data_IF_916461864830
#
_entry.id   IF_916461864830
#
_cell.length_a   1.000
_cell.length_b   1.000
_cell.length_c   1.000
_cell.angle_alpha   90.00
_cell.angle_beta   90.00
_cell.angle_gamma   90.00
#
_symmetry.space_group_name_H-M   'P 1'
#
loop_
_entity.id
_entity.type
_entity.pdbx_description
1 polymer ?
#
# COMPACT_ATOMS: atom_id res chain seq x y z
N UNK A 1 13.27 17.28 9.40
CA UNK A 1 13.17 16.00 9.87
C UNK A 1 13.15 15.02 9.33
N UNK A 2 13.84 13.76 9.12
CA UNK A 2 13.68 12.73 8.83
C UNK A 2 12.58 11.33 9.02
N UNK A 3 11.99 11.48 8.65
CA UNK A 3 10.77 10.53 9.15
C UNK A 3 11.19 8.78 8.67
N UNK A 4 10.91 7.93 9.87
CA UNK A 4 11.48 6.77 9.31
C UNK A 4 10.24 6.39 8.22
N UNK A 5 10.77 5.35 7.35
CA UNK A 5 10.40 4.72 6.00
C UNK A 5 9.65 3.38 6.31
N UNK A 6 8.70 2.83 5.71
CA UNK A 6 8.63 1.50 5.69
C UNK A 6 9.72 0.88 5.18
N UNK A 7 9.76 -0.52 6.29
CA UNK A 7 11.09 -1.54 5.99
C UNK A 7 10.61 -1.94 4.81
N UNK A 8 11.79 -2.63 3.97
CA UNK A 8 11.63 -3.06 2.30
C UNK A 8 11.19 -2.42 1.65
N UNK A 9 10.89 -0.80 1.63
CA UNK A 9 10.23 0.19 0.79
C UNK A 9 11.23 -0.28 -0.75
N UNK A 10 10.64 -0.48 -1.32
CA UNK A 10 10.80 -0.36 -3.26
C UNK A 10 9.98 -0.26 -4.15
N UNK A 11 10.51 0.91 -4.85
CA UNK A 11 9.77 0.80 -6.19
C UNK A 11 9.36 -0.49 -7.27
N UNK A 12 8.10 -0.16 -7.30
CA UNK A 12 7.77 -1.17 -8.44
C UNK A 12 7.53 -0.36 -9.41
N UNK A 13 6.89 1.25 -9.76
CA UNK A 13 6.77 2.14 -10.66
C UNK A 13 7.64 3.24 -10.10
N UNK A 14 8.88 3.70 -10.39
CA UNK A 14 9.56 4.86 -9.92
C UNK A 14 8.25 5.89 -9.92
N UNK A 15 8.45 6.60 -8.96
CA UNK A 15 7.11 7.84 -9.05
C UNK A 15 5.73 7.72 -9.54
N UNK A 16 5.49 6.16 -8.80
CA UNK A 16 4.12 5.84 -9.26
C UNK A 16 3.36 5.18 -8.15
N UNK A 17 4.39 3.67 -7.93
CA UNK A 17 4.02 2.76 -7.15
C UNK A 17 5.03 2.23 -6.64
N UNK A 18 4.62 2.31 -5.60
CA UNK A 18 6.04 1.37 -4.36
C UNK A 18 5.39 0.34 -3.46
N UNK A 19 5.96 -0.68 -3.17
CA UNK A 19 5.66 -1.46 -2.10
C UNK A 19 6.83 -1.84 -0.86
N UNK A 20 6.03 -1.92 0.33
CA UNK A 20 6.97 -2.16 1.55
C UNK A 20 6.14 -3.14 2.69
N UNK A 21 7.12 -3.01 3.96
CA UNK A 21 6.11 -3.69 5.33
C UNK A 21 5.11 -2.49 5.55
N UNK A 22 4.13 -3.46 6.62
CA UNK A 22 2.97 -2.17 7.16
C UNK A 22 3.38 -1.27 7.95
N UNK A 23 3.08 0.32 7.36
CA UNK A 23 2.86 1.31 8.27
C UNK A 23 2.43 1.02 9.58
N UNK A 24 3.32 1.42 10.75
CA UNK A 24 3.15 1.06 12.16
C UNK A 24 2.55 1.72 13.15
N UNK A 25 3.43 3.19 13.13
CA UNK A 25 4.07 4.12 13.43
C UNK A 25 3.89 5.52 12.76
N UNK A 26 3.65 6.62 13.61
CA UNK A 26 3.04 7.84 12.87
C UNK A 26 4.40 7.90 11.65
N UNK A 27 6.00 7.40 12.31
CA UNK A 27 6.91 8.20 11.50
C UNK A 27 6.56 7.26 9.62
N UNK A 28 6.16 6.08 9.79
CA UNK A 28 6.05 5.41 8.66
C UNK A 28 5.10 6.04 7.57
N UNK A 29 3.98 6.71 8.19
CA UNK A 29 2.77 7.86 7.73
C UNK A 29 3.56 8.99 7.43
N UNK A 30 3.84 9.81 7.92
CA UNK A 30 4.57 10.94 8.04
C UNK A 30 5.55 10.93 6.09
N UNK A 31 6.39 9.93 6.39
CA UNK A 31 7.46 9.62 5.48
C UNK A 31 6.59 9.09 4.19
N UNK A 32 5.59 8.38 4.25
CA UNK A 32 5.15 7.80 2.85
C UNK A 32 4.27 9.42 2.90
N UNK A 33 3.39 10.00 3.25
CA UNK A 33 2.66 11.55 3.21
C UNK A 33 3.80 12.47 2.65
N UNK A 34 5.17 12.45 3.13
CA UNK A 34 5.99 13.14 2.52
C UNK A 34 6.67 13.29 1.09
N UNK A 35 6.47 12.00 0.36
CA UNK A 35 7.13 11.19 -0.21
C UNK A 35 5.78 11.69 -1.35
N UNK A 36 4.75 11.93 -1.19
CA UNK A 36 3.13 12.10 -2.48
C UNK A 36 2.54 10.86 -2.63
N UNK A 37 2.77 10.03 -1.49
CA UNK A 37 1.83 8.64 -1.05
C UNK A 37 0.82 9.09 -0.95
N UNK A 38 -0.99 8.91 -1.62
CA UNK A 38 -1.59 9.34 -1.62
C UNK A 38 -2.99 8.01 -1.31
N UNK A 39 -2.48 7.04 -1.94
CA UNK A 39 -3.29 5.70 -2.04
C UNK A 39 -2.46 5.03 -1.51
N UNK A 40 -3.04 4.27 -0.74
CA UNK A 40 -2.34 2.68 0.15
C UNK A 40 -3.31 1.38 -0.25
N UNK A 41 -3.24 0.67 -0.11
CA UNK A 41 -3.18 -0.99 -0.33
C UNK A 41 -2.85 -1.86 0.47
N UNK A 42 -3.48 -2.40 1.84
CA UNK A 42 -3.18 -3.01 2.80
C UNK A 42 -3.81 -4.60 2.85
N UNK A 43 -3.07 -5.79 2.74
CA UNK A 43 -3.40 -6.77 2.54
C UNK A 43 -3.32 -7.20 4.05
N UNK A 44 -3.30 -6.83 4.97
CA UNK A 44 -3.63 -7.07 6.02
C UNK A 44 -4.16 -6.00 7.43
N UNK A 45 -4.43 -6.28 8.44
CA UNK A 45 -5.00 -4.85 9.32
C UNK A 45 -3.60 -4.34 9.95
N UNK A 46 -4.20 -3.00 9.77
CA UNK A 46 -3.13 -2.29 10.26
C UNK A 46 -3.33 -1.25 11.04
N UNK A 47 -3.00 -1.07 12.45
CA UNK A 47 -3.00 -0.12 13.60
C UNK A 47 -3.79 1.07 13.30
N UNK A 48 -4.80 1.28 14.27
CA UNK A 48 -6.42 2.13 14.04
C UNK A 48 -5.70 3.64 13.61
N UNK A 49 -4.32 4.04 14.80
CA UNK A 49 -3.86 5.36 14.35
C UNK A 49 -3.55 5.49 13.00
N UNK A 50 -3.03 4.60 12.58
CA UNK A 50 -2.57 4.58 11.10
C UNK A 50 -3.85 4.70 10.04
N UNK A 51 -4.92 4.50 10.23
CA UNK A 51 -6.27 4.19 9.27
C UNK A 51 -6.37 5.80 9.76
N UNK A 52 -6.69 6.16 10.82
CA UNK A 52 -7.04 7.40 11.47
C UNK A 52 -6.37 8.75 10.40
N UNK A 53 -5.06 8.61 10.48
CA UNK A 53 -4.23 9.44 9.79
C UNK A 53 -4.57 9.08 8.46
N UNK A 54 -4.90 7.97 7.48
CA UNK A 54 -5.04 8.28 5.78
C UNK A 54 -6.33 8.82 5.95
N UNK A 55 -7.34 8.64 6.99
CA UNK A 55 -8.47 9.58 6.64
C UNK A 55 -8.64 10.98 6.90
N UNK A 56 -7.46 11.10 8.38
CA UNK A 56 -7.28 12.70 8.72
C UNK A 56 -6.60 13.44 6.88
N UNK A 57 -5.64 12.96 6.20
CA UNK A 57 -5.30 13.55 5.31
C UNK A 57 -5.12 12.91 3.90
N UNK A 58 -6.78 12.33 3.48
CA UNK A 58 -7.64 11.78 2.64
C UNK A 58 -6.63 11.15 1.19
N UNK A 59 -6.13 10.11 2.20
CA UNK A 59 -4.93 9.31 1.88
C UNK A 59 -6.43 8.27 1.33
N UNK A 60 -6.41 7.79 0.28
CA UNK A 60 -7.03 6.61 -0.55
C UNK A 60 -6.87 5.39 0.54
N UNK A 61 -7.75 4.50 1.07
CA UNK A 61 -7.22 3.35 1.42
C UNK A 61 -8.01 2.33 1.04
N UNK A 62 -7.61 1.43 0.68
CA UNK A 62 -8.13 0.07 0.89
C UNK A 62 -7.53 -1.54 1.40
N UNK A 63 -8.44 -2.31 2.26
CA UNK A 63 -8.36 -2.89 2.85
C UNK A 63 -8.50 -4.23 1.66
N UNK A 64 -7.69 -4.70 1.46
CA UNK A 64 -7.53 -6.08 0.97
C UNK A 64 -6.67 -7.49 1.03
N UNK A 65 -7.52 -7.60 2.28
CA UNK A 65 -7.02 -8.58 3.35
C UNK A 65 -6.29 -9.86 2.62
N UNK A 66 -5.40 -10.59 2.56
CA UNK A 66 -5.00 -11.79 1.99
C UNK A 66 -3.99 -12.46 3.38
N UNK A 67 -4.65 -13.54 3.90
CA UNK A 67 -3.67 -14.61 4.62
C UNK A 67 -2.55 -15.02 4.20
N UNK A 68 -1.56 -15.52 5.06
CA UNK A 68 -0.08 -15.91 4.69
C UNK A 68 -0.01 -16.71 3.45
N UNK A 69 -0.68 -17.73 3.62
CA UNK A 69 -0.67 -18.75 3.05
C UNK A 69 -1.64 -19.45 2.07
N UNK A 70 -2.64 -17.72 1.86
CA UNK A 70 -3.69 -18.19 0.96
C UNK A 70 -3.29 -17.08 -0.52
N UNK A 71 -3.66 -17.94 -1.54
CA UNK A 71 -3.71 -17.21 -3.18
C UNK A 71 -4.90 -16.21 -3.52
N UNK A 72 -4.20 -15.25 -4.07
CA UNK A 72 -5.23 -14.19 -3.79
C UNK A 72 -6.46 -14.58 -4.88
N UNK A 73 -7.65 -14.52 -4.50
CA UNK A 73 -9.01 -14.36 -6.07
C UNK A 73 -8.81 -13.32 -6.92
N UNK A 74 -9.26 -13.80 -7.70
CA UNK A 74 -9.86 -13.17 -8.95
C UNK A 74 -10.60 -12.10 -8.65
N UNK A 75 -11.13 -11.87 -7.81
CA UNK A 75 -12.02 -10.55 -7.37
C UNK A 75 -11.08 -10.16 -6.71
N UNK A 76 -10.53 -10.32 -5.78
CA UNK A 76 -9.26 -9.30 -4.67
C UNK A 76 -8.92 -8.68 -5.80
N UNK A 77 -7.90 -9.83 -6.51
CA UNK A 77 -7.08 -9.04 -7.57
C UNK A 77 -7.93 -7.86 -8.51
N UNK A 78 -9.31 -8.13 -8.87
CA UNK A 78 -9.64 -7.24 -9.28
C UNK A 78 -10.29 -5.86 -8.90
N UNK A 79 -10.17 -5.96 -7.24
CA UNK A 79 -10.99 -4.50 -6.58
C UNK A 79 -9.17 -3.92 -6.59
N UNK A 80 -8.29 -4.81 -6.05
CA UNK A 80 -6.89 -4.03 -5.96
C UNK A 80 -7.06 -3.17 -7.60
N UNK A 81 -6.97 -3.96 -8.78
CA UNK A 81 -6.94 -3.26 -10.10
C UNK A 81 -7.95 -1.99 -10.03
N UNK A 82 -9.19 -2.02 -10.11
CA UNK A 82 -9.68 -1.12 -9.92
C UNK A 82 -9.17 0.50 -8.72
N UNK A 83 -8.83 -0.43 -7.95
CA UNK A 83 -8.05 0.99 -6.82
C UNK A 83 -6.83 1.46 -7.44
N UNK A 84 -5.78 0.80 -8.06
CA UNK A 84 -4.77 0.97 -8.72
C UNK A 84 -5.08 2.11 -10.43
N UNK A 85 -5.96 1.76 -11.01
CA UNK A 85 -6.83 2.74 -11.96
C UNK A 85 -7.36 4.14 -11.59
N UNK A 86 -8.08 3.58 -10.29
CA UNK A 86 -8.69 4.85 -9.89
C UNK A 86 -7.48 5.86 -9.13
N UNK A 87 -6.11 5.33 -8.43
CA UNK A 87 -5.50 6.25 -8.04
C UNK A 87 -4.36 7.02 -9.21
N UNK A 88 -4.25 5.99 -10.52
CA UNK A 88 -3.55 6.84 -11.64
C UNK A 88 -4.17 7.72 -12.26
N UNK A 89 -5.73 7.47 -12.05
CA UNK A 89 -6.87 8.70 -13.00
C UNK A 89 -6.53 10.34 -11.66
N UNK A 90 -6.21 9.99 -10.95
CA UNK A 90 -6.00 10.79 -9.48
C UNK A 90 -5.18 11.27 -9.67
N UNK A 91 -3.79 11.04 -9.96
CA UNK A 91 -2.87 10.98 -10.22
C UNK A 91 -1.88 11.18 -8.40
N UNK A 92 -2.30 9.85 -8.07
CA UNK A 92 -2.28 9.56 -6.36
C UNK A 92 -0.89 8.60 -6.94
N UNK A 93 -0.03 8.73 -6.33
CA UNK A 93 1.04 7.51 -5.74
C UNK A 93 0.66 6.34 -5.10
N UNK A 94 0.85 5.19 -5.39
CA UNK A 94 0.01 4.14 -4.39
C UNK A 94 1.36 3.47 -3.71
N UNK A 95 0.90 3.12 -2.63
CA UNK A 95 1.68 2.11 -1.78
C UNK A 95 0.97 0.71 -1.61
N UNK A 96 1.13 -0.33 -1.66
CA UNK A 96 0.56 -1.63 -1.43
C UNK A 96 1.72 -2.33 -0.07
N UNK A 97 1.40 -2.96 0.52
CA UNK A 97 2.03 -3.43 1.74
C UNK A 97 1.29 -4.67 2.19
N UNK A 98 2.13 -5.41 2.52
CA UNK A 98 1.74 -6.67 3.88
C UNK A 98 2.45 -6.57 5.09
N UNK A 99 2.93 -7.50 5.58
CA UNK A 99 3.52 -7.20 6.91
C UNK A 99 5.24 -6.78 6.53
N UNK A 100 5.70 -7.90 6.02
CA UNK A 100 7.49 -7.69 5.89
C UNK A 100 7.07 -6.87 4.16
N UNK A 101 6.22 -6.51 3.57
CA UNK A 101 6.09 -6.31 2.06
C UNK A 101 6.83 -7.38 1.14
N UNK A 102 6.84 -8.77 1.41
CA UNK A 102 7.78 -9.62 0.66
C UNK A 102 6.67 -10.25 -0.14
N UNK A 103 6.55 -11.64 0.52
CA UNK A 103 5.52 -12.46 -0.41
C UNK A 103 4.02 -12.31 -0.78
N UNK A 104 2.87 -11.63 0.23
CA UNK A 104 1.79 -11.82 -0.11
C UNK A 104 1.88 -10.28 -1.13
N UNK A 105 2.49 -9.08 -1.03
CA UNK A 105 2.92 -7.89 -1.83
C UNK A 105 3.54 -8.81 -3.37
N UNK A 106 4.49 -9.27 -3.22
CA UNK A 106 4.97 -9.91 -4.64
C UNK A 106 3.88 -10.54 -5.46
N UNK A 107 3.22 -11.84 -4.57
CA UNK A 107 2.00 -12.24 -5.34
C UNK A 107 1.36 -11.38 -6.27
N UNK A 108 0.63 -10.86 -5.19
CA UNK A 108 -0.58 -9.75 -6.20
C UNK A 108 0.22 -8.63 -6.88
N UNK A 109 1.47 -8.16 -7.01
CA UNK A 109 2.37 -7.19 -7.88
C UNK A 109 2.29 -8.45 -9.71
N UNK A 110 2.64 -9.43 -9.02
CA UNK A 110 3.30 -10.61 -10.45
C UNK A 110 1.33 -10.77 -10.96
N UNK A 111 0.31 -10.79 -10.56
CA UNK A 111 -1.42 -11.01 -11.04
C UNK A 111 -1.42 -9.90 -11.81
N UNK A 112 -0.60 -8.49 -11.09
CA UNK A 112 -1.36 -7.34 -11.84
C UNK A 112 -0.68 -6.91 -12.61
N UNK A 113 0.72 -7.98 -13.22
CA UNK A 113 1.58 -7.84 -14.23
C UNK A 113 2.29 -6.86 -14.08
N UNK A 114 2.79 -5.61 -12.59
CA UNK A 114 3.79 -4.80 -12.14
C UNK A 114 4.89 -5.06 -11.99
#
# INVERSE_FOLDING_TARGET
MQFEKPLNFRWVKEGKIARGSKPSRQGHCNWLHSKGFRAVVSLEDIPEHVKEFFRKNETLHLEAFLEEDEEPSAELVGKIREFLERSEREKRMLFIHCSAGATRTEKILRLLKL
#
